data_IF_401706097087
#
_entry.id   IF_401706097087
#
_cell.length_a   1.000
_cell.length_b   1.000
_cell.length_c   1.000
_cell.angle_alpha   90.00
_cell.angle_beta   90.00
_cell.angle_gamma   90.00
#
_symmetry.space_group_name_H-M   'P 1'
#
loop_
_entity.id
_entity.type
_entity.pdbx_description
1 polymer ?
#
# COMPACT_ATOMS: atom_id res chain seq x y z
N UNK A 1 -20.57 -38.15 5.36
CA UNK A 1 -18.70 -38.00 5.07
C UNK A 1 -18.30 -37.58 3.84
N UNK A 2 -19.49 -37.52 2.40
CA UNK A 2 -18.17 -37.09 1.38
C UNK A 2 -17.85 -35.85 1.20
N UNK A 3 -18.43 -34.47 1.75
CA UNK A 3 -17.60 -33.16 1.67
C UNK A 3 -16.03 -33.55 1.79
N UNK A 4 -15.78 -34.12 2.83
CA UNK A 4 -14.20 -33.55 3.43
C UNK A 4 -13.29 -34.14 2.00
N UNK A 5 -13.32 -35.34 1.04
CA UNK A 5 -12.41 -36.06 0.11
C UNK A 5 -12.43 -35.11 -1.19
N UNK A 6 -13.51 -34.18 -1.43
CA UNK A 6 -13.78 -32.96 -2.28
C UNK A 6 -12.44 -31.57 -1.76
N UNK A 7 -11.90 -31.83 -1.15
CA UNK A 7 -11.39 -30.73 -0.36
C UNK A 7 -9.72 -31.09 -0.09
N UNK A 8 -9.65 -32.95 -0.57
CA UNK A 8 -8.39 -33.43 -0.41
C UNK A 8 -7.66 -33.40 -2.01
N UNK A 9 -9.07 -33.66 -2.53
CA UNK A 9 -8.55 -34.02 -4.26
C UNK A 9 -8.24 -32.68 -5.32
N UNK A 10 -8.91 -31.20 -4.54
CA UNK A 10 -8.67 -29.79 -4.76
C UNK A 10 -7.10 -29.27 -3.86
N UNK A 11 -6.53 -30.18 -3.37
CA UNK A 11 -4.94 -29.67 -2.87
C UNK A 11 -4.60 -30.22 -3.96
N UNK A 12 -4.52 -31.38 -4.82
CA UNK A 12 -3.50 -31.90 -5.32
C UNK A 12 -3.37 -31.02 -6.88
N UNK A 13 -4.37 -30.70 -7.22
CA UNK A 13 -4.77 -29.65 -8.49
C UNK A 13 -4.73 -28.48 -8.25
N UNK A 14 -3.33 -27.83 -7.39
CA UNK A 14 -3.34 -26.49 -6.98
C UNK A 14 -3.67 -25.83 -8.88
N UNK A 15 -3.83 -24.81 -9.01
CA UNK A 15 -3.65 -24.27 -10.49
C UNK A 15 -2.74 -23.62 -10.65
N UNK A 16 -1.47 -23.78 -11.19
CA UNK A 16 -0.35 -22.68 -10.98
C UNK A 16 -0.91 -21.47 -11.04
N UNK A 17 -2.04 -20.71 -10.96
CA UNK A 17 -2.37 -19.57 -10.83
C UNK A 17 -2.51 -19.06 -9.69
N UNK A 18 -2.88 -20.49 -8.54
CA UNK A 18 -3.34 -20.34 -7.03
C UNK A 18 -1.84 -20.11 -6.58
N UNK A 19 -0.93 -21.07 -7.14
CA UNK A 19 0.67 -20.90 -6.30
C UNK A 19 1.15 -19.47 -6.43
N UNK A 20 1.03 -19.12 -7.96
CA UNK A 20 1.52 -17.60 -8.46
C UNK A 20 0.90 -16.28 -7.39
N UNK A 21 -0.83 -16.52 -7.75
CA UNK A 21 -1.32 -15.59 -6.59
C UNK A 21 -0.94 -15.55 -5.11
N UNK A 22 -0.39 -16.71 -4.44
CA UNK A 22 -0.01 -16.75 -3.03
C UNK A 22 1.23 -16.42 -2.90
N UNK A 23 2.26 -16.30 -3.69
CA UNK A 23 3.49 -15.62 -4.05
C UNK A 23 3.72 -14.49 -4.44
N UNK A 24 2.96 -14.06 -5.69
CA UNK A 24 2.66 -12.57 -6.19
C UNK A 24 2.13 -11.60 -5.42
N UNK A 25 1.12 -11.95 -4.28
CA UNK A 25 0.41 -11.39 -3.74
C UNK A 25 0.95 -10.59 -2.59
N UNK A 26 1.81 -11.54 -1.59
CA UNK A 26 2.91 -10.52 -0.49
C UNK A 26 4.13 -10.00 -1.53
N UNK A 27 4.53 -10.38 -2.41
CA UNK A 27 5.47 -9.62 -3.03
C UNK A 27 4.77 -8.06 -3.10
N UNK A 28 3.22 -7.96 -4.13
CA UNK A 28 3.44 -7.30 -4.61
C UNK A 28 2.50 -5.96 -3.59
N UNK A 29 2.35 -6.73 -2.35
CA UNK A 29 1.69 -5.46 -0.97
C UNK A 29 3.21 -5.29 -0.32
N UNK A 30 4.06 -6.09 0.11
CA UNK A 30 5.67 -5.43 0.50
C UNK A 30 5.93 -3.99 -0.49
N UNK A 31 5.96 -4.35 -2.01
CA UNK A 31 6.60 -3.47 -3.18
C UNK A 31 5.36 -2.46 -3.12
N UNK A 32 4.19 -2.38 -2.93
CA UNK A 32 3.38 -1.37 -2.69
C UNK A 32 3.33 -0.59 -1.32
N UNK A 33 3.72 -1.24 -0.22
CA UNK A 33 3.89 -0.82 1.52
C UNK A 33 5.12 0.40 0.90
N UNK A 34 5.91 -0.58 0.51
CA UNK A 34 7.27 0.18 0.42
C UNK A 34 7.05 1.53 -0.47
N UNK A 35 6.75 1.66 -1.18
CA UNK A 35 6.90 2.44 -2.00
C UNK A 35 5.84 3.63 -2.31
N UNK A 36 4.33 3.13 -1.55
CA UNK A 36 3.72 4.28 -1.62
C UNK A 36 3.75 4.51 -0.01
N UNK A 37 3.46 4.03 0.99
CA UNK A 37 3.83 4.40 2.30
C UNK A 37 5.48 5.43 2.64
N UNK A 38 6.50 4.94 2.08
CA UNK A 38 7.51 5.11 2.05
C UNK A 38 7.75 6.62 1.12
N UNK A 39 7.20 6.42 0.19
CA UNK A 39 7.10 7.93 -0.72
C UNK A 39 6.10 8.47 0.37
N UNK A 40 5.20 8.73 0.72
CA UNK A 40 4.73 9.64 1.93
C UNK A 40 5.34 9.94 3.17
N UNK A 41 5.72 8.88 3.49
CA UNK A 41 6.57 9.07 4.60
C UNK A 41 7.49 10.43 4.40
N UNK A 42 8.18 10.61 3.59
CA UNK A 42 9.10 11.44 3.23
C UNK A 42 8.42 13.10 2.59
N UNK A 43 7.64 12.21 1.62
CA UNK A 43 6.79 14.14 0.18
C UNK A 43 5.50 14.60 1.81
N UNK A 44 5.27 13.95 2.74
CA UNK A 44 4.35 14.71 3.72
C UNK A 44 4.90 15.03 4.50
N UNK A 45 5.91 15.54 5.01
CA UNK A 45 6.71 16.31 6.01
C UNK A 45 7.26 17.17 5.28
N UNK A 46 7.79 17.37 3.80
CA UNK A 46 8.65 18.21 2.74
C UNK A 46 7.22 18.93 2.62
N UNK A 47 6.62 18.45 2.14
CA UNK A 47 5.04 19.20 1.50
C UNK A 47 4.39 20.19 3.07
N UNK A 48 4.58 19.81 4.12
CA UNK A 48 3.71 20.41 5.22
C UNK A 48 4.56 21.00 5.85
N UNK A 49 6.58 21.50 5.62
CA UNK A 49 6.99 21.90 5.70
C UNK A 49 7.05 21.30 7.15
N UNK A 50 7.36 20.13 7.37
CA UNK A 50 7.47 19.80 9.19
C UNK A 50 6.29 19.70 9.87
N UNK A 51 4.89 20.44 9.70
CA UNK A 51 3.80 20.51 10.23
C UNK A 51 2.96 18.95 10.14
N UNK A 52 2.93 18.20 9.67
CA UNK A 52 2.33 16.77 9.08
C UNK A 52 3.51 15.70 9.29
N UNK A 53 3.33 14.78 10.11
CA UNK A 53 3.98 13.58 10.43
C UNK A 53 3.32 12.57 10.00
N UNK A 54 3.67 11.46 9.77
CA UNK A 54 3.05 10.11 9.41
C UNK A 54 3.70 8.97 10.50
N UNK A 55 2.74 8.49 11.29
CA UNK A 55 2.43 7.51 12.27
C UNK A 55 3.08 6.22 12.03
N UNK A 56 4.46 6.25 12.71
CA UNK A 56 5.74 4.83 12.14
C UNK A 56 4.76 3.34 12.46
N UNK A 57 4.07 3.09 11.38
CA UNK A 57 4.18 1.84 11.46
C UNK A 57 4.85 0.42 12.22
N UNK A 58 4.67 -0.33 12.71
CA UNK A 58 5.33 -1.67 13.24
C UNK A 58 5.73 -2.49 11.84
N UNK A 59 6.82 -2.89 11.32
CA UNK A 59 7.04 -3.62 10.32
C UNK A 59 6.75 -4.46 9.90
N UNK A 60 5.94 -5.23 10.96
CA UNK A 60 5.03 -6.18 11.10
C UNK A 60 3.44 -6.22 10.22
N UNK A 61 2.87 -5.01 10.55
CA UNK A 61 1.53 -4.61 9.49
C UNK A 61 1.74 -4.06 8.44
N UNK A 62 1.15 -4.74 7.75
CA UNK A 62 0.82 -4.08 6.13
C UNK A 62 -0.02 -3.27 6.29
N UNK A 63 0.22 -2.17 6.25
CA UNK A 63 -0.57 -0.93 5.74
C UNK A 63 -1.38 -0.91 4.53
N UNK A 64 -2.96 -1.34 4.21
CA UNK A 64 -3.33 -1.07 3.59
C UNK A 64 -4.13 0.50 3.08
N UNK A 65 -3.73 0.82 1.95
CA UNK A 65 -4.34 2.25 1.36
C UNK A 65 -6.01 2.31 2.02
N UNK A 66 -5.73 3.42 2.46
CA UNK A 66 -7.49 3.73 2.94
C UNK A 66 -7.52 5.00 3.89
N UNK A 67 -8.88 5.45 3.60
CA UNK A 67 -9.00 6.79 4.20
C UNK A 67 -8.64 6.90 6.06
N UNK A 68 -7.80 6.50 6.04
CA UNK A 68 -7.31 6.84 7.73
C UNK A 68 -7.67 8.36 8.05
N UNK A 69 -7.16 8.40 9.46
CA UNK A 69 -7.65 9.91 9.92
C UNK A 69 -6.37 11.27 10.28
N UNK A 70 -6.22 11.75 10.04
CA UNK A 70 -5.23 13.33 10.73
C UNK A 70 -6.06 13.37 12.01
N UNK A 71 -5.33 13.14 12.61
CA UNK A 71 -5.29 13.71 13.97
C UNK A 71 -4.20 14.94 14.50
N UNK A 72 -4.90 15.77 15.10
CA UNK A 72 -4.12 16.70 15.82
C UNK A 72 -3.55 16.51 17.11
N UNK A 73 -2.12 16.31 17.25
CA UNK A 73 -1.41 16.22 18.83
C UNK A 73 -1.63 17.63 19.05
N UNK A 74 -1.54 17.63 20.33
CA UNK A 74 -1.68 18.33 21.73
C UNK A 74 -0.35 19.41 21.64
N UNK A 75 0.29 19.36 21.34
CA UNK A 75 1.44 20.28 20.84
C UNK A 75 1.41 20.52 19.11
N UNK A 76 0.51 20.80 18.62
CA UNK A 76 -0.06 21.86 17.21
C UNK A 76 0.69 20.78 16.26
N UNK A 77 1.56 19.68 16.14
CA UNK A 77 1.60 19.16 14.62
C UNK A 77 0.33 17.93 14.25
N UNK A 78 0.11 17.88 13.39
CA UNK A 78 -0.29 17.00 12.83
C UNK A 78 -0.14 15.23 12.59
N UNK A 79 -0.93 14.35 13.16
CA UNK A 79 -0.39 12.85 13.17
C UNK A 79 -0.96 12.40 12.13
N UNK A 80 -0.74 11.46 10.89
CA UNK A 80 -1.19 11.23 10.12
C UNK A 80 -1.26 9.46 10.00
N UNK A 81 -2.27 8.89 10.42
CA UNK A 81 -2.52 7.32 9.76
C UNK A 81 -1.57 6.75 8.91
N UNK A 82 -0.99 5.41 9.08
CA UNK A 82 -0.65 5.02 7.86
C UNK A 82 -1.17 4.72 6.36
N UNK A 83 -2.39 4.65 7.33
CA UNK A 83 -3.11 3.97 5.99
C UNK A 83 -3.50 5.16 4.83
N UNK A 84 -3.57 6.56 5.72
CA UNK A 84 -3.68 7.60 4.85
C UNK A 84 -2.31 8.26 3.96
N UNK A 85 -1.36 7.76 4.62
CA UNK A 85 -0.17 7.70 3.99
C UNK A 85 0.14 6.93 3.31
N UNK A 86 0.03 5.55 2.97
CA UNK A 86 -0.23 5.14 1.66
C UNK A 86 -0.85 4.99 0.63
N UNK A 87 -2.26 5.92 1.15
CA UNK A 87 -3.25 6.12 0.03
C UNK A 87 -2.59 7.70 -0.84
N UNK A 88 -1.72 8.37 -0.53
CA UNK A 88 -1.41 9.85 -0.58
C UNK A 88 -0.01 9.79 -1.44
N UNK A 89 0.65 8.45 -1.02
CA UNK A 89 1.81 7.52 -1.85
C UNK A 89 0.95 6.92 -3.46
N UNK A 90 -0.13 6.53 -3.07
CA UNK A 90 -0.41 5.61 -4.06
C UNK A 90 -0.68 6.42 -5.48
N UNK A 91 -1.21 7.76 -4.81
CA UNK A 91 -2.41 8.60 -5.52
C UNK A 91 -1.28 9.56 -6.39
N UNK A 92 0.10 9.78 -5.59
CA UNK A 92 1.35 10.36 -6.08
C UNK A 92 2.01 9.59 -7.41
N UNK A 93 2.31 8.25 -6.81
CA UNK A 93 2.83 7.57 -7.97
C UNK A 93 1.64 7.06 -9.29
N UNK A 94 0.65 7.15 -9.22
CA UNK A 94 -0.68 7.28 -10.07
C UNK A 94 -0.30 8.48 -10.76
N UNK A 95 -0.63 9.75 -10.40
CA UNK A 95 -0.32 10.81 -11.21
C UNK A 95 1.01 10.75 -11.72
N UNK A 96 1.98 10.42 -11.19
CA UNK A 96 3.75 10.13 -11.97
C UNK A 96 3.22 8.68 -13.34
N UNK A 97 2.70 8.37 -13.03
CA UNK A 97 2.37 7.08 -14.42
C UNK A 97 1.27 7.97 -15.71
N UNK A 98 0.82 8.53 -15.03
CA UNK A 98 -0.24 9.49 -15.77
C UNK A 98 0.42 10.53 -16.31
N UNK A 99 1.32 10.98 -16.14
CA UNK A 99 1.71 11.97 -16.51
C UNK A 99 3.67 11.65 -17.26
N UNK A 100 3.56 10.10 -17.23
CA UNK A 100 4.61 9.94 -17.73
C UNK A 100 3.80 8.91 -19.09
N UNK A 101 2.98 8.68 -18.98
CA UNK A 101 1.87 7.88 -20.13
C UNK A 101 1.90 9.22 -21.14
N UNK A 102 1.27 10.81 -20.72
CA UNK A 102 1.01 11.87 -21.29
C UNK A 102 2.54 12.41 -22.04
N UNK A 103 3.76 12.07 -21.55
CA UNK A 103 4.72 12.56 -22.36
C UNK A 103 5.07 11.89 -23.06
N UNK A 104 5.01 10.71 -23.28
CA UNK A 104 5.65 9.66 -24.02
C UNK A 104 4.20 9.53 -25.04
N UNK A 105 3.09 9.75 -25.17
CA UNK A 105 2.22 9.78 -26.54
C UNK A 105 2.66 10.97 -26.97
N UNK A 106 3.02 12.05 -26.29
CA UNK A 106 3.46 13.60 -27.15
C UNK A 106 4.70 13.71 -27.93
N UNK A 107 5.64 12.34 -27.59
CA UNK A 107 7.06 12.01 -28.42
C UNK A 107 7.01 11.07 -29.13
#
# INVERSE_FOLDING_TARGET
>A
QSRRYLSYTLGLLMPLSAIAEAILQPIVEVVLQLFCYGTAWLLVPIFSLGRVYVEPTPIREFVKPGFGRLQRSDKGHYVMEAELASLIGMLFWFAVAIAAYAYFTQT
#
